data_IF_621041761441
#
_entry.id   IF_621041761441
#
_cell.length_a   1.000
_cell.length_b   1.000
_cell.length_c   1.000
_cell.angle_alpha   90.00
_cell.angle_beta   90.00
_cell.angle_gamma   90.00
#
_symmetry.space_group_name_H-M   'P 1'
#
loop_
_entity.id
_entity.type
_entity.pdbx_description
1 polymer ?
#
# COMPACT_ATOMS: atom_id res chain seq x y z
N UNK A 1 12.73 -9.64 12.86
CA UNK A 1 12.38 -8.44 12.58
C UNK A 1 12.23 -7.25 13.80
N UNK A 2 13.08 -5.77 13.81
CA UNK A 2 13.15 -5.68 14.87
C UNK A 2 12.05 -4.51 15.39
N UNK A 3 11.52 -4.24 16.52
CA UNK A 3 10.75 -3.39 17.25
C UNK A 3 10.82 -2.44 17.85
N UNK A 4 10.32 -1.58 18.08
CA UNK A 4 10.72 -0.18 18.88
C UNK A 4 9.05 0.14 19.54
N UNK A 5 9.00 0.43 20.68
CA UNK A 5 7.43 1.13 21.15
C UNK A 5 7.37 2.56 20.63
N UNK A 6 6.35 3.16 20.44
CA UNK A 6 6.51 4.54 19.83
C UNK A 6 6.94 5.49 21.03
N UNK A 7 7.27 5.29 21.74
CA UNK A 7 7.89 5.82 23.32
C UNK A 7 9.25 5.95 23.12
N UNK A 8 9.73 4.72 22.91
CA UNK A 8 11.50 4.63 22.93
C UNK A 8 11.57 5.44 21.57
N UNK A 9 10.88 5.01 20.50
CA UNK A 9 11.20 5.31 19.38
C UNK A 9 11.35 7.04 19.35
N UNK A 10 10.68 7.97 20.27
CA UNK A 10 10.73 9.71 20.07
C UNK A 10 11.74 9.63 21.50
N UNK A 11 12.11 9.26 22.33
CA UNK A 11 13.71 9.22 22.77
C UNK A 11 14.57 9.17 21.69
N UNK A 12 14.83 8.52 20.79
CA UNK A 12 15.64 7.71 19.70
C UNK A 12 15.31 7.85 18.06
N UNK A 13 15.01 8.53 17.95
CA UNK A 13 14.37 9.12 16.80
C UNK A 13 15.51 9.28 15.68
N UNK A 14 16.28 10.25 15.97
CA UNK A 14 17.41 10.35 15.05
C UNK A 14 18.66 9.16 14.82
N UNK A 15 18.70 8.73 15.94
CA UNK A 15 19.72 7.56 15.87
C UNK A 15 18.86 6.00 14.88
N UNK A 16 17.81 5.79 15.18
CA UNK A 16 16.83 4.98 15.06
C UNK A 16 16.94 5.23 13.20
N UNK A 17 16.53 6.57 12.59
CA UNK A 17 16.58 6.77 11.61
C UNK A 17 17.60 6.89 10.56
N UNK A 18 18.68 7.55 11.36
CA UNK A 18 20.08 7.31 10.80
C UNK A 18 20.53 5.70 10.73
N UNK A 19 20.52 4.86 11.76
CA UNK A 19 20.54 3.28 11.44
C UNK A 19 19.99 3.07 10.52
N UNK A 20 18.49 2.92 9.63
CA UNK A 20 17.66 2.72 8.83
C UNK A 20 18.37 3.12 7.83
N UNK A 21 18.46 4.40 7.26
CA UNK A 21 19.07 4.91 6.13
C UNK A 21 20.08 4.52 5.97
N UNK A 22 21.07 3.83 6.73
CA UNK A 22 22.28 3.78 6.39
C UNK A 22 22.71 2.00 6.42
N UNK A 23 22.29 1.16 7.12
CA UNK A 23 22.28 -0.35 7.21
C UNK A 23 21.04 -0.91 6.53
N UNK A 24 19.76 -0.04 5.89
CA UNK A 24 18.89 -0.87 5.21
C UNK A 24 18.03 -1.78 6.18
N UNK A 25 17.99 -1.18 7.44
CA UNK A 25 17.55 -2.03 8.79
C UNK A 25 15.82 -1.61 8.66
N UNK A 26 15.14 -2.51 9.17
CA UNK A 26 13.37 -2.45 8.94
C UNK A 26 13.14 -2.58 10.41
N UNK A 27 12.35 -1.71 10.79
CA UNK A 27 12.11 -1.71 12.41
C UNK A 27 10.58 -1.16 12.59
N UNK A 28 9.70 -1.93 13.06
CA UNK A 28 8.37 -2.17 13.42
C UNK A 28 7.91 -1.65 14.37
N UNK A 29 7.37 0.03 14.50
CA UNK A 29 6.66 0.42 15.56
C UNK A 29 5.41 0.12 16.00
N UNK A 30 5.24 -0.08 17.54
CA UNK A 30 4.05 -0.55 18.25
C UNK A 30 3.77 0.14 18.99
N UNK A 31 2.65 0.43 19.64
CA UNK A 31 1.88 0.79 20.22
C UNK A 31 0.97 0.13 21.26
N UNK A 32 1.37 -0.27 22.44
CA UNK A 32 0.91 -0.83 23.67
C UNK A 32 1.42 -2.10 23.15
N UNK A 33 2.26 -2.54 22.77
CA UNK A 33 2.63 -4.06 22.35
C UNK A 33 2.46 -4.54 21.07
N UNK A 34 1.23 -3.57 19.90
CA UNK A 34 1.07 -3.45 18.93
C UNK A 34 1.57 -2.98 17.96
N UNK A 35 1.47 -3.79 16.49
CA UNK A 35 2.41 -3.22 15.29
C UNK A 35 1.46 -2.44 14.85
N UNK A 36 1.34 -1.06 14.86
CA UNK A 36 1.14 0.28 14.28
C UNK A 36 1.79 1.01 12.90
N UNK A 37 2.93 0.61 12.56
CA UNK A 37 3.88 1.37 11.48
C UNK A 37 5.32 0.60 11.11
N UNK A 38 5.53 0.93 10.57
CA UNK A 38 7.39 0.65 10.30
C UNK A 38 7.72 1.83 9.28
N UNK A 39 9.15 1.64 10.10
CA UNK A 39 10.13 2.83 9.56
C UNK A 39 11.44 2.06 8.53
N UNK A 40 11.74 2.17 6.83
CA UNK A 40 12.54 1.79 6.19
C UNK A 40 13.34 2.57 5.78
N UNK A 41 14.41 2.21 4.92
CA UNK A 41 14.70 3.03 4.09
C UNK A 41 14.32 3.46 2.61
N UNK A 42 14.74 5.06 2.42
CA UNK A 42 14.41 5.26 1.19
C UNK A 42 14.35 4.31 -0.05
N UNK A 43 15.46 3.70 -0.17
CA UNK A 43 15.77 2.37 -1.32
C UNK A 43 15.01 1.77 -1.36
N UNK A 44 14.64 1.13 -0.03
CA UNK A 44 13.58 -0.09 -0.21
C UNK A 44 12.30 0.08 0.14
N UNK A 45 11.79 1.51 0.33
CA UNK A 45 10.69 1.91 -0.32
C UNK A 45 10.43 2.17 -1.54
N UNK A 46 11.71 2.19 -2.40
CA UNK A 46 11.35 2.53 -3.89
C UNK A 46 10.97 1.30 -4.37
N UNK A 47 11.81 0.20 -3.64
CA UNK A 47 12.16 -0.89 -4.03
C UNK A 47 10.41 -1.88 -3.90
N UNK A 48 9.81 -1.54 -3.30
CA UNK A 48 8.15 -2.21 -2.73
C UNK A 48 7.58 -0.76 -3.51
N UNK A 49 7.66 -0.03 -3.90
CA UNK A 49 7.06 0.55 -4.83
C UNK A 49 6.69 0.28 -6.08
N UNK A 50 8.23 -0.45 -6.68
CA UNK A 50 8.50 -0.31 -7.82
C UNK A 50 7.80 -2.34 -8.23
N UNK A 51 8.11 -2.58 -7.00
CA UNK A 51 7.47 -4.57 -6.75
C UNK A 51 5.91 -4.30 -7.02
N UNK A 52 5.07 -3.07 -6.76
CA UNK A 52 3.97 -3.08 -6.54
C UNK A 52 3.37 -2.72 -8.06
N UNK A 53 3.70 -1.86 -8.33
CA UNK A 53 3.80 -1.24 -9.89
C UNK A 53 4.03 -2.87 -11.30
N UNK A 54 4.44 -3.28 -10.99
CA UNK A 54 5.06 -4.04 -11.67
C UNK A 54 3.86 -5.28 -11.65
N UNK A 55 3.59 -5.71 -10.13
CA UNK A 55 2.24 -6.43 -9.84
C UNK A 55 1.16 -6.13 -10.45
N UNK A 56 1.04 -4.56 -10.52
CA UNK A 56 -0.27 -4.31 -10.96
C UNK A 56 -0.26 -4.09 -12.53
N UNK A 57 0.51 -3.79 -13.07
CA UNK A 57 0.74 -3.84 -14.46
C UNK A 57 0.74 -6.09 -15.15
N UNK A 58 1.13 -6.18 -14.46
CA UNK A 58 1.19 -7.63 -14.40
C UNK A 58 -0.47 -8.44 -14.57
N UNK A 59 -1.24 -8.38 -13.09
CA UNK A 59 -2.63 -8.33 -13.20
C UNK A 59 -3.58 -7.46 -14.25
N UNK A 60 -3.41 -6.62 -14.68
CA UNK A 60 -3.68 -5.80 -15.78
C UNK A 60 -3.66 -6.59 -16.99
N UNK A 61 -2.82 -7.07 -17.34
CA UNK A 61 -1.94 -7.86 -18.45
C UNK A 61 -2.85 -9.22 -18.60
N UNK A 62 -2.81 -9.85 -17.21
CA UNK A 62 -3.49 -10.85 -17.65
C UNK A 62 -5.00 -10.96 -17.56
N UNK A 63 -6.00 -9.73 -16.83
CA UNK A 63 -6.94 -10.05 -17.02
C UNK A 63 -7.53 -8.69 -18.46
N UNK A 64 -6.87 -8.71 -19.28
CA UNK A 64 -6.34 -8.13 -20.18
C UNK A 64 -6.45 -9.15 -21.97
N UNK A 65 -5.40 -10.62 -21.46
CA UNK A 65 -5.44 -11.56 -21.54
C UNK A 65 -6.52 -12.69 -21.52
N UNK A 66 -6.91 -12.44 -20.72
CA UNK A 66 -8.05 -13.21 -20.07
C UNK A 66 -9.83 -12.70 -20.71
N UNK A 67 -10.08 -11.32 -20.73
CA UNK A 67 -11.34 -11.06 -21.15
C UNK A 67 -11.22 -10.34 -22.62
N UNK A 68 -12.08 -10.93 -23.43
CA UNK A 68 -11.95 -10.75 -25.02
C UNK A 68 -13.04 -9.56 -25.18
N UNK A 69 -13.83 -8.53 -24.11
CA UNK A 69 -14.87 -7.64 -24.74
C UNK A 69 -14.17 -6.81 -23.47
N UNK A 70 -14.35 -5.62 -24.73
CA UNK A 70 -13.95 -4.31 -24.17
C UNK A 70 -15.05 -3.72 -24.90
N UNK A 71 -15.82 -2.88 -23.50
CA UNK A 71 -17.00 -1.85 -23.64
C UNK A 71 -16.51 -1.13 -24.04
N UNK A 72 -17.32 0.13 -25.02
CA UNK A 72 -16.91 1.50 -25.08
C UNK A 72 -17.45 2.41 -23.78
N UNK A 73 -16.08 3.66 -23.39
CA UNK A 73 -16.61 3.87 -22.73
C UNK A 73 -17.66 4.62 -22.37
N UNK A 74 -18.58 5.19 -22.87
CA UNK A 74 -19.85 5.29 -22.48
C UNK A 74 -20.84 4.42 -22.06
N UNK A 75 -20.41 2.98 -22.31
CA UNK A 75 -21.20 2.36 -21.85
C UNK A 75 -20.92 1.67 -19.88
N UNK A 76 -19.49 2.04 -20.35
CA UNK A 76 -18.56 1.82 -18.93
C UNK A 76 -19.31 3.04 -17.93
N UNK A 77 -19.63 4.03 -18.07
CA UNK A 77 -19.66 5.43 -17.32
C UNK A 77 -20.83 5.28 -16.63
N UNK A 78 -22.13 4.89 -17.87
CA UNK A 78 -23.21 4.45 -17.45
C UNK A 78 -23.26 2.64 -16.18
N UNK A 79 -22.67 1.58 -16.76
CA UNK A 79 -22.70 1.06 -15.22
C UNK A 79 -21.48 1.21 -14.15
N UNK A 80 -21.02 1.73 -14.78
CA UNK A 80 -20.34 2.71 -12.76
C UNK A 80 -21.74 3.01 -11.92
N UNK A 81 -21.96 4.46 -12.67
CA UNK A 81 -22.65 5.08 -12.22
C UNK A 81 -24.12 3.88 -11.59
N UNK A 82 -24.57 3.23 -12.59
CA UNK A 82 -25.50 2.54 -11.46
C UNK A 82 -25.13 1.61 -10.50
N UNK A 83 -23.91 1.09 -10.67
CA UNK A 83 -23.29 0.26 -9.35
C UNK A 83 -23.06 1.19 -8.41
N UNK A 84 -22.74 2.66 -8.13
CA UNK A 84 -22.72 3.63 -7.24
C UNK A 84 -23.92 3.88 -6.77
N UNK A 85 -24.79 3.91 -7.33
CA UNK A 85 -26.16 4.23 -7.02
C UNK A 85 -26.83 3.28 -6.50
N UNK A 86 -26.63 1.54 -6.87
CA UNK A 86 -26.47 1.11 -5.82
C UNK A 86 -26.14 0.43 -4.54
N UNK A 87 -24.86 0.87 -4.68
CA UNK A 87 -24.18 0.99 -3.42
C UNK A 87 -24.90 2.05 -2.05
N UNK A 88 -25.15 2.83 -2.44
CA UNK A 88 -26.06 4.10 -1.64
C UNK A 88 -27.35 3.83 -1.52
N UNK A 89 -27.99 2.96 -1.86
CA UNK A 89 -29.38 2.19 -2.11
C UNK A 89 -29.12 1.70 -0.33
N UNK A 90 -28.57 0.79 -0.34
CA UNK A 90 -27.82 -0.27 0.96
C UNK A 90 -28.12 0.11 1.89
N UNK A 91 -27.67 1.82 2.71
CA UNK A 91 -27.15 1.91 3.68
C UNK A 91 -28.45 3.09 4.17
N UNK A 92 -29.64 2.84 4.06
CA UNK A 92 -30.82 3.74 4.35
C UNK A 92 -31.75 2.95 4.94
#
# INVERSE_FOLDING_TARGET
MNQISILELGNSLEDTVTRVSHTHERVVITKNGKPVGALISIDDLSLLERLEDERDAHEAAELLARTKTTIPFAEFVEALEADIESENTEDK
#
